data_IF_886587765540
#
_entry.id   IF_886587765540
#
_cell.length_a   1.000
_cell.length_b   1.000
_cell.length_c   1.000
_cell.angle_alpha   90.00
_cell.angle_beta   90.00
_cell.angle_gamma   90.00
#
_symmetry.space_group_name_H-M   'P 1'
#
loop_
_entity.id
_entity.type
_entity.pdbx_description
1 polymer ?
#
# COMPACT_ATOMS: atom_id res chain seq x y z
N UNK A 1 5.90 -3.29 -8.75
CA UNK A 1 5.58 -4.01 -7.60
C UNK A 1 6.78 -4.41 -6.72
N UNK A 2 6.64 -4.59 -5.42
CA UNK A 2 7.36 -4.25 -4.70
C UNK A 2 8.33 -5.79 -4.68
N UNK A 3 7.68 -6.80 -5.15
CA UNK A 3 8.62 -8.18 -4.97
C UNK A 3 8.82 -8.45 -3.75
N UNK A 4 7.74 -8.23 -3.11
CA UNK A 4 7.50 -8.75 -1.18
C UNK A 4 7.15 -10.57 -1.31
N UNK A 5 7.32 -10.97 -1.01
CA UNK A 5 6.83 -12.69 -0.49
C UNK A 5 5.80 -12.18 0.64
N UNK A 6 4.58 -12.80 -0.03
CA UNK A 6 3.14 -13.50 0.10
C UNK A 6 2.40 -13.61 -0.50
N UNK A 7 0.99 -14.16 -0.03
CA UNK A 7 -0.06 -14.59 -0.51
C UNK A 7 -1.25 -14.00 -1.14
N UNK A 8 -1.34 -13.62 -2.45
CA UNK A 8 -2.23 -12.83 -2.98
C UNK A 8 -1.87 -11.34 -3.55
N UNK A 9 -2.55 -10.55 -3.79
CA UNK A 9 -2.77 -8.99 -4.09
C UNK A 9 -2.70 -8.24 -2.58
N UNK A 10 -1.94 -7.54 -1.87
CA UNK A 10 -1.73 -6.94 -0.47
C UNK A 10 -1.54 -6.00 -0.59
N UNK A 11 -1.83 -4.61 -0.05
CA UNK A 11 -1.46 -3.55 -0.37
C UNK A 11 -0.19 -3.61 0.71
N UNK A 12 0.59 -2.62 0.03
CA UNK A 12 2.13 -2.26 0.41
C UNK A 12 2.52 -1.13 0.07
N UNK A 13 3.44 -0.56 1.07
CA UNK A 13 4.11 0.92 0.88
C UNK A 13 5.77 0.81 1.05
N UNK A 14 6.41 1.63 0.71
CA UNK A 14 8.07 1.69 0.22
C UNK A 14 7.55 2.93 1.75
N UNK A 15 8.61 2.79 2.61
CA UNK A 15 8.37 4.08 4.03
C UNK A 15 10.21 3.98 3.92
N UNK A 16 10.32 5.53 4.07
CA UNK A 16 12.45 5.60 4.56
C UNK A 16 12.72 4.27 3.57
N UNK A 17 12.71 4.13 2.83
CA UNK A 17 13.16 3.22 1.88
C UNK A 17 12.88 1.59 2.03
N UNK A 18 12.58 0.96 3.11
CA UNK A 18 12.15 -0.07 3.44
C UNK A 18 10.44 -0.40 2.55
N UNK A 19 9.93 -1.70 2.64
CA UNK A 19 8.74 -1.89 1.96
C UNK A 19 8.19 -2.51 3.56
N UNK A 20 6.75 -2.17 3.46
CA UNK A 20 6.09 -2.83 4.12
C UNK A 20 4.49 -3.24 3.60
N UNK A 21 4.12 -4.37 4.13
CA UNK A 21 2.78 -4.50 4.02
C UNK A 21 1.75 -3.61 5.06
N UNK A 22 0.54 -2.87 4.56
CA UNK A 22 -0.18 -2.32 5.23
C UNK A 22 -1.30 -2.88 6.12
N UNK A 23 -1.49 -2.85 6.84
CA UNK A 23 -2.66 -3.09 8.03
C UNK A 23 -3.53 -2.29 8.23
N UNK A 24 -4.63 -2.34 8.32
CA UNK A 24 -5.95 -1.16 8.35
C UNK A 24 -6.69 -0.61 7.20
N UNK A 25 -6.28 -1.05 6.07
CA UNK A 25 -6.57 -1.14 4.91
C UNK A 25 -5.85 -1.67 3.98
N UNK A 26 -7.26 -1.76 2.70
CA UNK A 26 -7.45 -2.89 1.23
C UNK A 26 -6.67 -1.73 0.13
N UNK A 27 -6.40 -2.90 -0.99
CA UNK A 27 -6.16 -2.38 -2.42
C UNK A 27 -7.80 -2.17 -2.97
N UNK A 28 -9.06 -2.20 -2.31
CA UNK A 28 -10.12 -1.97 -2.86
C UNK A 28 -10.49 -0.45 -2.06
N UNK A 29 -10.20 -0.24 -0.99
CA UNK A 29 -10.80 0.66 -0.42
C UNK A 29 -9.75 2.20 -0.79
N UNK A 30 -9.03 1.70 -1.86
CA UNK A 30 -8.78 3.36 -2.36
C UNK A 30 -8.69 2.90 -4.13
N UNK A 31 -9.76 2.45 -4.74
CA UNK A 31 -10.16 2.08 -5.92
C UNK A 31 -10.03 0.94 -6.22
N UNK A 32 -10.41 0.80 -7.67
CA UNK A 32 -10.30 -0.58 -8.51
C UNK A 32 -8.58 -1.41 -8.67
N UNK A 33 -8.32 -2.56 -7.69
CA UNK A 33 -7.12 -2.60 -8.05
C UNK A 33 -6.64 -3.42 -9.23
N UNK A 34 -7.71 -3.99 -9.58
CA UNK A 34 -7.84 -4.50 -10.87
C UNK A 34 -7.62 -3.70 -12.36
N UNK A 35 -7.81 -2.42 -12.07
CA UNK A 35 -7.82 -1.46 -13.70
C UNK A 35 -6.51 -1.52 -13.79
N UNK A 36 -6.07 -0.88 -15.08
CA UNK A 36 -5.00 -0.80 -15.89
C UNK A 36 -4.30 -0.05 -15.06
N UNK A 37 -3.98 0.88 -14.22
CA UNK A 37 -3.70 2.07 -12.89
C UNK A 37 -4.18 1.36 -12.04
N UNK A 38 -4.84 0.74 -11.77
CA UNK A 38 -5.10 0.24 -10.13
C UNK A 38 -3.80 -0.32 -9.65
N UNK A 39 -4.18 -0.40 -8.44
CA UNK A 39 -2.33 -1.09 -7.33
C UNK A 39 -1.99 -2.18 -7.54
N UNK A 40 -2.77 -3.03 -8.57
CA UNK A 40 -1.90 -4.34 -8.70
C UNK A 40 -1.45 -4.22 -10.36
N UNK A 41 -1.70 -3.69 -10.28
CA UNK A 41 -0.52 -2.69 -11.90
C UNK A 41 0.61 -1.63 -11.95
N UNK A 42 0.24 -0.74 -10.77
CA UNK A 42 1.26 0.79 -10.92
C UNK A 42 1.63 1.01 -9.09
N UNK A 43 2.43 1.61 -9.24
CA UNK A 43 2.92 2.24 -7.81
C UNK A 43 2.45 4.01 -7.98
N UNK A 44 1.94 4.05 -6.94
CA UNK A 44 1.05 5.55 -6.46
C UNK A 44 1.93 5.88 -5.26
N UNK A 45 1.98 7.46 -5.56
CA UNK A 45 2.61 7.96 -4.38
C UNK A 45 1.04 8.30 -3.55
N UNK A 46 1.44 8.51 -2.34
CA UNK A 46 0.34 8.49 -1.41
C UNK A 46 1.25 9.15 0.40
N UNK A 47 0.29 10.00 0.75
CA UNK A 47 0.11 10.41 2.09
C UNK A 47 -0.30 9.23 3.21
N UNK A 48 0.42 8.71 3.89
CA UNK A 48 0.23 7.89 4.83
C UNK A 48 0.61 8.63 6.62
N UNK A 49 -0.03 8.06 7.44
CA UNK A 49 0.35 8.34 9.00
C UNK A 49 -0.04 6.80 9.62
N UNK A 50 0.67 6.62 10.55
CA UNK A 50 1.08 5.11 11.24
C UNK A 50 1.86 4.77 11.72
N UNK A 51 2.13 3.48 12.31
CA UNK A 51 3.42 2.87 12.92
C UNK A 51 3.52 1.58 12.62
N UNK A 52 5.13 1.53 12.43
CA UNK A 52 5.46 0.15 12.30
C UNK A 52 5.44 -0.37 13.47
N UNK A 53 4.98 -1.56 13.35
CA UNK A 53 4.81 -3.05 14.52
C UNK A 53 5.00 -4.47 13.34
N UNK A 54 6.07 -5.11 14.50
CA UNK A 54 6.59 -6.33 13.90
C UNK A 54 6.91 -6.04 12.20
N UNK A 55 7.22 -5.61 11.65
CA UNK A 55 7.20 -5.67 10.56
C UNK A 55 6.01 -5.27 9.06
N UNK A 56 4.88 -4.90 10.01
CA UNK A 56 3.58 -3.95 9.00
C UNK A 56 3.62 -2.90 9.48
N UNK A 57 3.26 -2.26 8.44
CA UNK A 57 2.88 -0.91 8.93
C UNK A 57 1.19 -0.97 9.08
N UNK A 58 0.68 0.04 10.30
CA UNK A 58 -0.40 -0.49 10.65
C UNK A 58 -1.09 1.43 10.36
N UNK A 59 -1.86 1.02 9.50
CA UNK A 59 -2.22 2.84 8.70
C UNK A 59 -3.57 3.27 10.21
N UNK A 60 -3.59 4.85 10.45
CA UNK A 60 -4.42 5.58 10.68
C UNK A 60 -5.32 6.87 9.70
N UNK A 61 -4.11 6.81 8.67
CA UNK A 61 -4.86 7.22 7.59
C UNK A 61 -3.95 7.46 6.37
N UNK A 62 -4.75 7.43 5.18
CA UNK A 62 -4.06 7.00 4.04
C UNK A 62 -5.38 7.68 2.99
N UNK A 63 -3.89 8.63 1.90
CA UNK A 63 -4.72 9.45 1.26
C UNK A 63 -3.52 8.99 -0.35
N UNK A 64 -4.28 8.63 -0.96
CA UNK A 64 -3.83 9.02 -2.72
C UNK A 64 -3.24 10.78 -3.22
N UNK A 65 -2.16 10.99 -3.58
CA UNK A 65 -1.84 12.17 -4.68
C UNK A 65 -2.25 11.78 -5.71
N UNK A 66 -3.31 12.34 -6.12
CA UNK A 66 -3.77 12.11 -7.57
C UNK A 66 -2.93 13.12 -8.29
N UNK A 67 -2.36 12.67 -9.51
CA UNK A 67 -1.59 13.44 -10.12
C UNK A 67 -2.38 15.06 -10.68
#
# INVERSE_FOLDING_TARGET
MFKMEGKGCLLAIKFKGKNYFVDGTGLEDHGDAHDKEGFCNAIKKAKVQGNVVKDRFEVSYFELIKK
#
